data_IF_526783328459
#
_entry.id   IF_526783328459
#
_cell.length_a   1.000
_cell.length_b   1.000
_cell.length_c   1.000
_cell.angle_alpha   90.00
_cell.angle_beta   90.00
_cell.angle_gamma   90.00
#
_symmetry.space_group_name_H-M   'P 1'
#
loop_
_entity.id
_entity.type
_entity.pdbx_description
1 polymer ?
#
# COMPACT_ATOMS: atom_id res chain seq x y z
N UNK A 1 -29.47 -65.93 41.49
CA UNK A 1 -29.10 -64.94 40.46
C UNK A 1 -27.59 -65.67 40.03
N UNK A 2 -27.42 -65.82 38.88
CA UNK A 2 -26.01 -66.20 38.85
C UNK A 2 -25.16 -64.40 38.64
N UNK A 3 -23.87 -64.79 39.28
CA UNK A 3 -22.97 -63.69 39.37
C UNK A 3 -22.27 -63.91 38.06
N UNK A 4 -22.32 -62.67 37.22
CA UNK A 4 -21.37 -62.17 35.88
C UNK A 4 -19.94 -63.03 36.28
N UNK A 5 -19.48 -63.22 35.65
CA UNK A 5 -17.72 -63.88 35.41
C UNK A 5 -16.59 -62.67 35.23
N UNK A 6 -15.93 -62.52 35.44
CA UNK A 6 -14.66 -61.86 36.09
C UNK A 6 -14.43 -61.11 34.59
N UNK A 7 -14.65 -61.76 33.40
CA UNK A 7 -13.92 -61.97 32.14
C UNK A 7 -14.76 -60.62 31.30
N UNK A 8 -15.99 -59.82 32.06
CA UNK A 8 -16.92 -58.85 31.59
C UNK A 8 -16.71 -57.62 32.05
N UNK A 9 -15.73 -57.71 33.43
CA UNK A 9 -15.24 -56.40 33.90
C UNK A 9 -14.13 -55.90 33.05
N UNK A 10 -13.10 -56.96 33.01
CA UNK A 10 -11.70 -56.56 31.70
C UNK A 10 -11.97 -55.83 30.52
N UNK A 11 -12.85 -56.62 29.83
CA UNK A 11 -12.80 -55.94 28.71
C UNK A 11 -13.97 -54.65 28.52
N UNK A 12 -15.13 -54.67 29.50
CA UNK A 12 -15.22 -52.86 29.98
C UNK A 12 -14.58 -51.95 30.29
N UNK A 13 -13.10 -52.36 31.03
CA UNK A 13 -12.28 -51.20 31.15
C UNK A 13 -11.17 -50.92 29.82
N UNK A 14 -11.09 -51.87 29.04
CA UNK A 14 -10.40 -51.67 28.12
C UNK A 14 -10.96 -51.27 27.03
N UNK A 15 -12.07 -51.20 26.89
CA UNK A 15 -13.08 -50.51 25.92
C UNK A 15 -13.26 -48.77 25.95
N UNK A 16 -13.27 -48.97 27.19
CA UNK A 16 -13.46 -47.40 27.73
C UNK A 16 -12.30 -46.66 27.72
N UNK A 17 -11.29 -47.41 27.74
CA UNK A 17 -9.35 -46.78 27.91
C UNK A 17 -9.31 -46.36 26.32
N UNK A 18 -9.71 -47.76 25.35
CA UNK A 18 -8.96 -47.54 24.20
C UNK A 18 -9.83 -46.20 23.15
N UNK A 19 -11.19 -45.97 23.77
CA UNK A 19 -12.27 -44.70 23.50
C UNK A 19 -12.01 -43.70 23.97
N UNK A 20 -11.22 -43.27 25.44
CA UNK A 20 -11.00 -42.29 25.70
C UNK A 20 -9.58 -41.96 25.18
N UNK A 21 -9.04 -43.05 25.01
CA UNK A 21 -7.77 -42.63 24.64
C UNK A 21 -7.76 -42.34 23.09
N UNK A 22 -8.26 -43.05 22.25
CA UNK A 22 -8.89 -42.07 20.46
C UNK A 22 -9.56 -41.25 20.67
N UNK A 23 -10.17 -40.49 21.88
CA UNK A 23 -11.17 -39.28 21.78
C UNK A 23 -9.67 -38.12 22.17
N UNK A 24 -9.00 -38.91 23.11
CA UNK A 24 -7.80 -38.25 23.51
C UNK A 24 -6.61 -37.62 22.15
N UNK A 25 -6.35 -38.80 21.71
CA UNK A 25 -5.77 -38.60 20.84
C UNK A 25 -6.25 -38.23 19.36
N UNK A 26 -7.39 -38.27 18.96
CA UNK A 26 -8.26 -36.92 18.09
C UNK A 26 -8.43 -35.47 18.73
N UNK A 27 -8.68 -35.45 20.15
CA UNK A 27 -8.55 -33.80 20.85
C UNK A 27 -6.94 -33.28 20.30
N UNK A 28 -6.21 -34.24 21.09
CA UNK A 28 -4.44 -33.59 21.13
C UNK A 28 -4.48 -33.22 19.50
N UNK A 29 -4.56 -34.46 18.32
CA UNK A 29 -4.38 -34.06 17.00
C UNK A 29 -5.29 -32.42 16.53
N UNK A 30 -6.73 -32.39 17.08
CA UNK A 30 -7.56 -31.48 16.51
C UNK A 30 -6.88 -29.54 17.20
N UNK A 31 -6.21 -29.64 18.53
CA UNK A 31 -5.50 -29.07 18.87
C UNK A 31 -4.41 -28.63 18.63
N UNK A 32 -3.20 -29.76 18.19
CA UNK A 32 -2.42 -29.62 17.35
C UNK A 32 -2.30 -29.12 15.93
N UNK A 33 -3.68 -29.15 15.23
CA UNK A 33 -3.97 -28.76 13.80
C UNK A 33 -4.51 -26.98 14.06
N UNK A 34 -5.51 -27.10 15.56
CA UNK A 34 -5.53 -25.71 15.79
C UNK A 34 -4.35 -24.63 15.82
N UNK A 35 -3.49 -25.08 16.44
CA UNK A 35 -1.71 -24.55 16.95
C UNK A 35 -1.28 -24.18 15.81
N UNK A 36 -1.31 -25.04 14.62
CA UNK A 36 -0.83 -25.06 12.88
C UNK A 36 -1.77 -24.21 12.32
N UNK A 37 -2.71 -23.97 12.55
CA UNK A 37 -3.49 -22.94 12.10
C UNK A 37 -3.12 -21.48 12.58
N UNK A 38 -2.85 -21.46 14.04
CA UNK A 38 -2.29 -20.02 13.97
C UNK A 38 -0.89 -20.06 14.17
N UNK A 39 -0.71 -20.30 12.64
CA UNK A 39 0.43 -18.95 11.82
C UNK A 39 0.44 -17.65 11.93
N UNK A 40 1.02 -17.55 12.41
CA UNK A 40 1.06 -15.68 13.52
C UNK A 40 0.76 -15.37 11.40
N UNK A 41 0.34 -14.95 11.64
CA UNK A 41 0.26 -13.72 10.69
C UNK A 41 1.33 -13.06 10.50
N UNK A 42 2.20 -13.24 9.31
CA UNK A 42 3.28 -12.50 9.38
C UNK A 42 3.12 -11.22 9.50
N UNK A 43 3.53 -10.91 10.71
CA UNK A 43 3.30 -9.22 10.85
C UNK A 43 4.15 -8.33 10.00
N UNK A 44 3.80 -8.47 9.10
CA UNK A 44 4.33 -7.80 7.71
C UNK A 44 3.68 -5.97 8.41
N UNK A 45 4.90 -5.08 8.01
CA UNK A 45 4.43 -3.83 8.23
C UNK A 45 4.12 -3.13 7.13
N UNK A 46 3.03 -3.86 6.88
CA UNK A 46 1.82 -3.10 5.93
C UNK A 46 1.09 -1.81 6.61
N UNK A 47 1.97 -0.71 5.80
CA UNK A 47 1.43 0.13 6.14
C UNK A 47 0.35 1.25 6.66
N UNK A 48 -1.20 0.36 6.63
CA UNK A 48 -2.02 0.24 6.65
C UNK A 48 -2.51 0.20 7.92
N UNK A 49 -1.65 -0.89 8.78
CA UNK A 49 -1.98 -1.47 10.37
C UNK A 49 -0.82 -0.45 10.97
N UNK A 50 -0.84 0.69 10.91
CA UNK A 50 0.24 1.92 11.73
C UNK A 50 -0.79 2.76 12.34
N UNK A 51 -2.01 2.90 11.19
CA UNK A 51 -3.25 4.22 11.67
C UNK A 51 -3.98 3.56 12.50
N UNK A 52 -4.63 3.71 13.73
CA UNK A 52 -5.40 3.75 14.82
C UNK A 52 -6.66 3.61 14.11
N UNK A 53 -7.23 4.52 12.82
CA UNK A 53 -8.61 4.31 12.38
C UNK A 53 -8.47 3.72 11.69
N UNK A 54 -7.88 2.60 10.86
CA UNK A 54 -7.79 1.78 9.78
C UNK A 54 -9.12 1.43 9.55
N UNK A 55 -9.99 1.10 10.53
CA UNK A 55 -11.08 0.18 10.50
C UNK A 55 -12.21 1.05 9.56
N UNK A 56 -11.84 2.44 9.73
CA UNK A 56 -12.57 3.21 8.39
C UNK A 56 -12.11 2.55 6.82
N UNK A 57 -11.04 1.92 6.66
CA UNK A 57 -11.44 1.76 5.19
C UNK A 57 -12.67 0.60 5.36
N UNK A 58 -12.73 -0.52 5.74
CA UNK A 58 -13.66 -1.37 5.88
C UNK A 58 -14.81 -0.95 6.19
N UNK A 59 -15.48 -0.39 7.09
CA UNK A 59 -16.60 0.46 7.73
C UNK A 59 -16.90 1.14 6.56
N UNK A 60 -16.39 2.36 6.40
CA UNK A 60 -17.26 3.64 5.93
C UNK A 60 -17.00 3.56 4.03
N UNK A 61 -15.21 3.13 3.78
CA UNK A 61 -14.81 2.72 2.51
C UNK A 61 -14.65 1.18 2.01
N UNK A 62 -15.52 0.62 2.04
CA UNK A 62 -15.60 -0.65 1.31
C UNK A 62 -15.46 -0.93 0.01
N UNK A 63 -15.93 0.00 -0.32
CA UNK A 63 -16.27 0.34 -1.67
C UNK A 63 -14.93 0.55 -2.79
N UNK A 64 -13.94 1.25 -2.00
CA UNK A 64 -12.79 1.86 -2.16
C UNK A 64 -11.44 1.02 -1.60
N UNK A 65 -11.49 0.10 -1.04
CA UNK A 65 -11.05 -0.45 0.03
C UNK A 65 -9.53 -0.54 -0.25
N UNK A 66 -9.78 -1.45 -1.50
CA UNK A 66 -8.41 -1.56 -2.24
C UNK A 66 -7.96 -0.84 -2.93
N UNK A 67 -8.35 0.46 -3.48
CA UNK A 67 -7.55 1.29 -4.17
C UNK A 67 -7.13 2.25 -2.84
N UNK A 68 -7.66 1.94 -1.81
CA UNK A 68 -6.83 3.00 -0.57
C UNK A 68 -5.92 2.37 0.34
N UNK A 69 -6.10 0.97 0.41
CA UNK A 69 -4.76 0.12 0.82
C UNK A 69 -3.90 0.16 -0.04
N UNK A 70 -3.98 0.45 -1.70
CA UNK A 70 -2.89 0.79 -2.47
C UNK A 70 -2.17 1.85 -2.95
N UNK A 71 -3.43 2.64 -2.13
CA UNK A 71 -2.61 4.43 -1.97
C UNK A 71 -1.52 4.86 -0.83
N UNK A 72 -2.27 3.97 0.06
CA UNK A 72 -1.48 3.84 1.33
C UNK A 72 0.06 3.21 0.84
N UNK A 73 0.00 2.12 0.29
CA UNK A 73 1.09 1.34 0.22
C UNK A 73 2.23 1.77 -0.60
N UNK A 74 1.77 2.83 -1.86
CA UNK A 74 2.41 3.65 -2.40
C UNK A 74 2.86 4.71 -1.57
N UNK A 75 2.31 4.89 -0.46
CA UNK A 75 2.39 6.43 0.35
C UNK A 75 2.47 7.60 -0.33
N UNK A 76 1.30 7.31 -1.28
CA UNK A 76 0.19 8.75 -1.83
C UNK A 76 -0.25 9.49 -0.90
N UNK A 77 -0.41 8.71 0.36
CA UNK A 77 -1.41 9.00 1.55
C UNK A 77 -0.75 8.75 2.48
N UNK A 78 -0.23 9.45 3.83
CA UNK A 78 1.02 9.18 4.72
C UNK A 78 -0.06 9.58 6.05
N UNK A 79 -1.69 9.94 6.04
CA UNK A 79 -2.30 10.08 7.12
C UNK A 79 -1.61 11.52 8.18
N UNK A 80 -2.22 11.45 9.12
CA UNK A 80 -1.86 12.72 10.00
C UNK A 80 -0.86 12.22 11.18
N UNK A 81 0.21 13.45 11.35
CA UNK A 81 0.85 13.07 13.05
C UNK A 81 0.65 12.63 14.03
N UNK A 82 -0.48 12.46 14.40
CA UNK A 82 -1.33 11.91 15.32
C UNK A 82 -1.29 10.49 15.05
N UNK A 83 -1.25 9.89 13.92
CA UNK A 83 -1.28 7.99 12.92
C UNK A 83 -2.78 8.01 12.91
N UNK A 84 -3.41 8.95 12.41
CA UNK A 84 -4.50 8.55 11.82
C UNK A 84 -4.53 8.87 9.95
N UNK A 85 -5.55 8.04 9.50
CA UNK A 85 -5.93 8.42 8.36
C UNK A 85 -6.90 9.82 8.43
N UNK A 86 -7.42 9.74 9.14
CA UNK A 86 -8.20 10.75 8.50
C UNK A 86 -9.53 10.57 7.43
N UNK A 87 -10.14 9.48 7.09
CA UNK A 87 -10.73 9.30 5.95
C UNK A 87 -12.02 9.97 5.70
N UNK A 88 -12.79 9.83 6.42
CA UNK A 88 -14.22 11.14 6.79
C UNK A 88 -13.84 12.43 6.84
N UNK A 89 -12.61 12.90 6.78
CA UNK A 89 -12.04 14.27 7.30
C UNK A 89 -12.49 14.85 6.01
N UNK A 90 -12.81 16.23 5.59
CA UNK A 90 -12.51 16.86 4.36
C UNK A 90 -11.02 17.08 3.76
N UNK A 91 -10.88 16.79 2.77
CA UNK A 91 -9.38 17.08 2.40
C UNK A 91 -9.06 18.36 2.05
N UNK A 92 -8.53 19.38 2.58
CA UNK A 92 -8.20 20.87 1.86
C UNK A 92 -7.55 20.92 0.59
N UNK A 93 -7.92 21.84 -0.09
CA UNK A 93 -7.39 22.63 -1.35
C UNK A 93 -5.80 21.92 -1.43
N UNK A 94 -5.27 22.51 0.03
CA UNK A 94 -4.15 22.24 -0.16
C UNK A 94 -3.20 20.91 -0.18
N UNK A 95 -3.89 19.95 0.68
CA UNK A 95 -3.83 18.67 0.46
C UNK A 95 -3.79 18.23 -0.90
N UNK A 96 -4.58 18.28 -1.44
CA UNK A 96 -5.27 17.76 -2.67
C UNK A 96 -4.18 17.88 -3.74
N UNK A 97 -3.27 19.23 -3.74
CA UNK A 97 -2.92 20.35 -4.69
C UNK A 97 -1.68 19.57 -4.44
N UNK A 98 -1.01 19.25 -2.92
CA UNK A 98 -0.08 19.20 -2.41
C UNK A 98 -0.09 17.16 -3.07
N UNK A 99 -0.64 16.49 -2.91
CA UNK A 99 -0.67 14.89 -3.78
C UNK A 99 -0.53 15.27 -5.15
N UNK A 100 -1.28 15.63 -5.40
CA UNK A 100 -1.22 15.72 -7.22
C UNK A 100 0.16 16.14 -7.62
N UNK A 101 0.70 17.09 -7.40
CA UNK A 101 1.62 17.98 -7.73
C UNK A 101 2.79 16.70 -7.52
N UNK A 102 3.03 16.33 -6.61
CA UNK A 102 4.06 14.86 -6.03
C UNK A 102 3.66 13.81 -7.72
N UNK A 103 2.11 13.41 -7.75
CA UNK A 103 1.74 12.53 -8.78
C UNK A 103 2.62 12.61 -9.79
N UNK A 104 2.34 13.82 -10.81
CA UNK A 104 2.60 14.22 -11.81
C UNK A 104 4.05 15.18 -12.02
N UNK A 105 4.88 14.57 -10.81
CA UNK A 105 5.95 15.37 -10.44
C UNK A 105 6.29 16.90 -11.43
N UNK A 106 4.81 17.51 -10.95
CA UNK A 106 5.08 19.31 -10.79
C UNK A 106 5.24 19.64 -10.00
N UNK A 107 6.87 20.14 -9.91
CA UNK A 107 7.87 21.09 -8.83
C UNK A 107 7.91 22.47 -9.43
N UNK A 108 7.00 23.30 -7.99
CA UNK A 108 7.62 24.67 -8.44
C UNK A 108 8.19 25.58 -6.91
N UNK A 109 8.04 27.21 -7.36
CA UNK A 109 9.33 27.78 -6.43
C UNK A 109 8.19 27.44 -4.80
N UNK A 110 9.31 26.98 -3.99
CA UNK A 110 8.97 26.99 -2.61
C UNK A 110 8.31 28.40 -2.48
N UNK A 111 7.55 28.68 -1.20
CA UNK A 111 7.17 29.79 -0.71
C UNK A 111 6.87 29.38 1.14
N UNK A 112 6.53 30.58 1.85
CA UNK A 112 6.48 30.35 2.60
C UNK A 112 5.42 29.15 3.70
N UNK A 113 4.20 28.75 2.86
CA UNK A 113 4.12 27.88 2.76
C UNK A 113 3.78 26.64 2.44
N UNK A 114 4.11 25.26 3.08
CA UNK A 114 4.66 24.08 2.87
C UNK A 114 3.77 23.49 1.61
N UNK A 115 3.03 24.13 1.04
CA UNK A 115 2.41 23.61 0.06
C UNK A 115 2.05 25.01 -1.82
N UNK A 116 3.29 25.71 -1.03
CA UNK A 116 3.31 26.83 -2.39
C UNK A 116 4.39 26.72 -3.11
N UNK A 117 5.16 25.56 -3.24
CA UNK A 117 5.58 25.09 -4.30
C UNK A 117 4.92 23.94 -5.49
N UNK A 118 4.39 23.48 -4.29
CA UNK A 118 3.27 21.95 -5.31
C UNK A 118 1.88 23.17 -6.21
N UNK A 119 1.63 24.20 -5.25
CA UNK A 119 0.99 24.89 -6.03
C UNK A 119 1.12 25.59 -7.09
N UNK A 120 2.31 26.55 -7.15
CA UNK A 120 2.89 26.93 -8.11
C UNK A 120 3.51 25.85 -9.37
N UNK A 121 4.43 24.92 -8.90
CA UNK A 121 3.86 23.82 -9.78
C UNK A 121 2.45 23.21 -11.13
N UNK A 122 2.04 23.25 -9.85
CA UNK A 122 0.46 23.34 -10.67
C UNK A 122 -0.01 23.78 -11.97
N UNK A 123 0.25 25.56 -11.18
CA UNK A 123 -0.37 26.42 -12.11
C UNK A 123 0.61 26.82 -13.73
N UNK A 124 1.75 26.09 -13.01
CA UNK A 124 2.86 25.95 -14.29
C UNK A 124 2.25 25.01 -15.63
N UNK A 125 2.10 23.74 -14.69
CA UNK A 125 1.62 22.70 -15.19
C UNK A 125 0.00 22.74 -15.63
N UNK A 126 -0.74 24.37 -16.11
CA UNK A 126 -2.01 24.37 -16.34
C UNK A 126 -3.15 23.79 -15.55
N UNK A 127 -2.94 23.31 -14.64
CA UNK A 127 -3.95 22.30 -13.64
C UNK A 127 -4.68 23.34 -13.28
N UNK A 128 -4.19 24.18 -12.35
CA UNK A 128 -4.68 24.96 -11.58
C UNK A 128 -4.81 26.52 -11.85
N UNK A 129 -6.26 26.96 -11.81
CA UNK A 129 -5.92 28.55 -12.54
C UNK A 129 -4.88 29.80 -12.00
N UNK A 130 -4.96 29.46 -10.58
CA UNK A 130 -3.89 30.52 -10.17
C UNK A 130 -3.57 30.25 -8.78
N UNK A 131 -2.43 30.98 -8.02
CA UNK A 131 -2.29 30.37 -6.42
C UNK A 131 -3.27 31.55 -5.08
N UNK A 132 -4.64 32.18 -6.09
CA UNK A 132 -4.88 32.62 -4.90
C UNK A 132 -6.10 31.77 -4.19
N UNK A 133 -7.44 32.29 -3.17
CA UNK A 133 -7.73 31.44 -2.66
C UNK A 133 -7.74 31.24 -0.91
N UNK A 134 -8.55 30.23 -0.66
CA UNK A 134 -8.19 29.87 1.25
C UNK A 134 -7.83 28.31 0.31
N UNK A 135 -6.64 28.14 1.13
CA UNK A 135 -5.48 27.07 0.47
C UNK A 135 -6.35 26.00 1.69
N UNK A 136 -7.09 26.17 2.92
CA UNK A 136 -7.04 25.67 4.15
C UNK A 136 -8.47 24.99 3.94
N UNK A 137 -9.16 25.65 3.04
CA UNK A 137 -10.70 25.46 2.99
C UNK A 137 -10.78 23.86 2.36
N UNK A 138 -11.95 23.54 2.81
CA UNK A 138 -12.25 21.89 1.68
C UNK A 138 -12.43 21.91 0.33
N UNK A 139 -12.05 21.29 -0.35
CA UNK A 139 -12.15 21.42 -1.70
C UNK A 139 -13.23 20.43 -2.24
N UNK A 140 -14.28 21.22 -3.01
CA UNK A 140 -15.73 20.56 -3.56
C UNK A 140 -14.95 19.85 -4.52
N UNK A 141 -16.13 18.27 -4.97
CA UNK A 141 -15.80 17.77 -5.84
C UNK A 141 -15.96 18.23 -7.21
N UNK A 142 -16.43 19.28 -7.81
CA UNK A 142 -16.42 20.47 -9.01
C UNK A 142 -14.82 20.49 -9.01
N UNK A 143 -15.22 21.34 -8.08
CA UNK A 143 -13.28 21.88 -8.34
C UNK A 143 -12.26 20.69 -8.33
N UNK A 144 -11.83 20.13 -8.03
CA UNK A 144 -11.55 18.85 -7.69
C UNK A 144 -11.70 18.39 -9.09
N UNK A 145 -12.94 17.93 -9.56
CA UNK A 145 -13.15 17.76 -10.91
C UNK A 145 -12.35 18.28 -12.29
N UNK A 146 -12.67 19.78 -12.07
CA UNK A 146 -12.05 20.83 -12.75
C UNK A 146 -10.38 20.91 -12.81
N UNK A 147 -9.88 20.56 -11.55
CA UNK A 147 -8.39 20.24 -11.96
C UNK A 147 -7.94 19.29 -12.66
N UNK A 148 -8.71 18.10 -12.61
CA UNK A 148 -8.80 16.79 -12.55
C UNK A 148 -8.76 16.80 -14.47
N UNK A 149 -9.66 17.26 -15.02
CA UNK A 149 -9.82 17.39 -16.34
C UNK A 149 -8.73 18.37 -17.03
N UNK A 150 -8.03 19.37 -16.65
CA UNK A 150 -7.25 20.30 -16.98
C UNK A 150 -5.70 19.30 -17.21
N UNK A 151 -5.70 18.48 -16.14
CA UNK A 151 -4.60 17.66 -15.94
C UNK A 151 -4.58 16.49 -16.74
N UNK A 152 -5.70 16.35 -17.01
CA UNK A 152 -6.21 14.85 -17.91
C UNK A 152 -6.01 15.41 -19.11
N UNK A 153 -6.31 16.87 -19.66
CA UNK A 153 -5.80 17.43 -21.11
C UNK A 153 -4.47 17.19 -21.30
N UNK A 154 -3.75 18.36 -20.23
CA UNK A 154 -2.52 18.74 -20.09
C UNK A 154 -1.34 17.14 -20.24
N UNK A 155 -1.58 16.13 -19.25
CA UNK A 155 -1.00 14.91 -19.59
C UNK A 155 -1.38 14.01 -20.35
N UNK A 156 -2.67 14.06 -21.27
CA UNK A 156 -3.13 13.45 -22.29
C UNK A 156 -3.88 11.98 -21.96
N UNK A 157 -4.37 12.04 -20.77
CA UNK A 157 -4.79 11.36 -20.21
C UNK A 157 -6.13 10.36 -21.03
N UNK A 158 -5.69 8.96 -21.46
CA UNK A 158 -6.67 8.24 -22.23
C UNK A 158 -8.04 8.44 -21.83
N UNK A 159 -8.98 8.86 -23.00
CA UNK A 159 -10.64 8.96 -22.73
C UNK A 159 -11.31 7.18 -22.89
N UNK A 160 -12.02 7.01 -21.40
CA UNK A 160 -12.68 5.80 -20.90
C UNK A 160 -13.59 5.46 -21.54
N UNK A 161 -14.68 6.67 -21.73
CA UNK A 161 -16.07 6.54 -22.15
C UNK A 161 -16.04 7.98 -22.51
N UNK A 162 -16.12 8.13 -24.26
CA UNK A 162 -16.39 9.36 -24.54
C UNK A 162 -17.85 10.14 -24.37
N UNK A 163 -18.89 9.07 -23.89
CA UNK A 163 -20.58 9.46 -23.25
C UNK A 163 -20.57 9.93 -22.15
N UNK A 164 -19.83 9.76 -20.94
CA UNK A 164 -19.70 9.99 -19.21
C UNK A 164 -20.48 11.56 -19.46
N UNK A 165 -21.04 11.96 -18.94
CA UNK A 165 -21.94 13.35 -18.56
C UNK A 165 -22.33 13.47 -17.25
N UNK A 166 -22.59 14.26 -16.30
CA UNK A 166 -22.98 14.55 -15.12
C UNK A 166 -24.04 15.89 -15.28
N UNK A 167 -25.42 15.33 -14.23
CA UNK A 167 -26.58 15.73 -14.53
C UNK A 167 -26.30 17.15 -13.90
N UNK A 168 -25.62 17.27 -12.98
CA UNK A 168 -25.53 18.43 -11.82
C UNK A 168 -24.71 19.45 -12.41
N UNK A 169 -23.35 19.15 -13.00
CA UNK A 169 -22.70 20.48 -13.85
C UNK A 169 -22.91 20.14 -15.25
N UNK A 170 -22.32 21.46 -15.83
CA UNK A 170 -22.18 21.22 -17.29
C UNK A 170 -21.18 22.08 -17.38
N UNK A 171 -19.65 21.86 -16.42
CA UNK A 171 -18.49 22.04 -16.73
C UNK A 171 -17.38 21.19 -17.41
N UNK A 172 -16.70 21.93 -18.61
CA UNK A 172 -16.27 21.09 -19.65
C UNK A 172 -15.00 20.56 -18.90
N UNK A 173 -14.23 20.73 -18.27
CA UNK A 173 -13.19 20.12 -17.61
C UNK A 173 -13.65 18.83 -16.54
N UNK A 174 -14.87 19.38 -15.58
CA UNK A 174 -15.39 18.15 -14.61
C UNK A 174 -15.75 17.40 -15.95
N UNK A 175 -16.77 17.71 -16.35
CA UNK A 175 -16.81 15.98 -18.28
C UNK A 175 -15.61 15.35 -18.59
N UNK A 176 -14.82 16.59 -19.03
CA UNK A 176 -13.72 15.76 -19.47
C UNK A 176 -12.69 14.70 -18.46
N UNK A 177 -13.00 15.02 -17.12
CA UNK A 177 -12.54 14.06 -16.15
C UNK A 177 -13.03 12.98 -15.90
N UNK A 178 -14.23 13.18 -15.98
CA UNK A 178 -15.23 11.68 -15.96
C UNK A 178 -15.13 10.97 -17.17
N UNK A 179 -14.68 11.70 -18.23
CA UNK A 179 -14.59 10.82 -19.52
C UNK A 179 -13.32 10.02 -19.90
N UNK A 180 -12.45 10.74 -18.76
CA UNK A 180 -11.15 9.85 -18.39
C UNK A 180 -11.23 8.80 -17.18
N UNK A 181 -12.45 9.22 -16.81
CA UNK A 181 -12.47 8.07 -15.77
C UNK A 181 -11.92 8.55 -14.14
N UNK A 182 -10.59 9.69 -14.11
CA UNK A 182 -9.89 10.36 -13.05
C UNK A 182 -10.94 11.00 -12.46
N UNK A 183 -12.36 11.35 -12.48
CA UNK A 183 -13.30 11.78 -11.97
C UNK A 183 -14.58 11.01 -12.07
N UNK A 184 -15.07 9.99 -10.67
CA UNK A 184 -16.56 9.22 -10.88
C UNK A 184 -17.77 10.21 -10.07
N UNK A 185 -18.75 10.01 -10.72
CA UNK A 185 -19.69 10.90 -9.78
C UNK A 185 -20.24 9.85 -8.39
N UNK A 186 -20.84 10.86 -7.41
CA UNK A 186 -21.09 9.82 -6.26
C UNK A 186 -22.28 8.68 -6.53
N UNK A 187 -22.96 9.16 -7.85
CA UNK A 187 -23.77 8.02 -8.58
C UNK A 187 -23.63 8.28 -9.59
N UNK A 188 -24.34 7.08 -10.61
CA UNK A 188 -24.79 7.29 -12.08
C UNK A 188 -24.84 8.54 -11.97
N UNK A 189 -24.33 9.04 -13.05
CA UNK A 189 -24.23 10.98 -13.80
C UNK A 189 -24.44 11.78 -12.89
N UNK A 190 -24.33 11.60 -11.59
CA UNK A 190 -24.04 12.57 -10.62
C UNK A 190 -22.68 12.85 -10.15
N UNK A 191 -22.22 14.18 -10.04
CA UNK A 191 -20.64 14.36 -10.10
C UNK A 191 -21.04 14.49 -8.33
N UNK A 192 -22.53 14.88 -7.07
CA UNK A 192 -21.82 15.80 -6.55
C UNK A 192 -21.24 17.00 -6.29
N UNK A 193 -21.73 17.67 -7.45
CA UNK A 193 -20.88 18.77 -7.05
C UNK A 193 -20.36 19.94 -6.35
N UNK A 194 -21.34 20.43 -5.09
CA UNK A 194 -21.37 20.98 -4.38
C UNK A 194 -20.92 20.11 -2.56
N UNK A 195 -21.11 19.22 -3.06
CA UNK A 195 -20.46 18.11 -1.80
C UNK A 195 -18.68 18.25 -1.78
N UNK A 196 -18.22 18.42 -0.45
CA UNK A 196 -16.88 18.67 -0.28
C UNK A 196 -15.94 16.84 -0.31
N UNK A 197 -14.99 16.80 -0.84
CA UNK A 197 -14.20 15.71 -1.27
C UNK A 197 -13.34 15.30 0.43
N UNK A 198 -14.11 13.95 1.12
CA UNK A 198 -13.46 13.30 1.45
C UNK A 198 -12.22 12.65 1.58
N UNK A 199 -11.57 12.60 2.33
CA UNK A 199 -10.27 12.56 2.21
C UNK A 199 -9.58 10.51 2.03
N UNK A 200 -10.64 9.90 2.24
CA UNK A 200 -10.94 8.54 1.63
C UNK A 200 -11.49 8.45 0.53
N UNK A 201 -11.92 9.71 -0.37
CA UNK A 201 -12.50 9.62 -1.61
C UNK A 201 -11.43 10.15 -2.44
N UNK A 202 -10.65 11.26 -1.58
CA UNK A 202 -9.40 11.44 -2.95
C UNK A 202 -8.17 10.74 -2.72
N UNK A 203 -8.27 9.85 -2.12
CA UNK A 203 -6.96 8.63 -1.90
C UNK A 203 -7.16 7.88 -3.47
N UNK A 204 -8.47 7.79 -3.41
CA UNK A 204 -9.22 6.86 -4.62
C UNK A 204 -8.95 7.27 -5.53
N UNK A 205 -9.31 8.94 -5.60
CA UNK A 205 -9.19 9.65 -7.03
C UNK A 205 -7.30 9.86 -7.58
N UNK A 206 -6.73 10.25 -6.40
CA UNK A 206 -5.43 10.39 -6.90
C UNK A 206 -4.34 9.05 -7.06
N UNK A 207 -5.07 7.71 -6.79
CA UNK A 207 -4.19 6.75 -7.12
C UNK A 207 -5.17 6.42 -8.51
N UNK A 208 -6.21 6.71 -8.96
CA UNK A 208 -6.34 7.12 -10.22
C UNK A 208 -5.42 7.49 -11.37
N UNK A 209 -5.43 8.88 -10.63
CA UNK A 209 -4.06 10.00 -11.16
C UNK A 209 -3.07 9.32 -11.92
N UNK A 210 -2.25 8.27 -10.78
CA UNK A 210 -1.27 7.78 -10.66
C UNK A 210 -1.20 6.66 -11.26
N UNK A 211 -2.48 6.15 -11.73
CA UNK A 211 -2.10 4.63 -12.66
C UNK A 211 -3.27 5.34 -14.03
N UNK A 212 -2.71 6.49 -14.31
CA UNK A 212 -3.63 7.28 -16.10
C UNK A 212 -2.44 7.78 -16.78
N UNK A 213 -1.91 8.78 -16.11
CA UNK A 213 -0.70 9.81 -16.15
C UNK A 213 0.44 8.85 -16.38
N UNK A 214 0.15 8.17 -17.86
CA UNK A 214 1.73 7.51 -18.76
C UNK A 214 2.60 8.56 -19.72
N UNK A 215 2.42 9.73 -19.50
CA UNK A 215 3.16 10.39 -20.71
C UNK A 215 4.69 10.19 -20.37
N UNK A 216 5.23 9.65 -19.85
CA UNK A 216 6.91 9.49 -19.73
C UNK A 216 7.28 8.06 -18.72
N UNK A 217 7.03 7.14 -19.25
CA UNK A 217 6.95 5.86 -18.68
C UNK A 217 8.57 5.17 -18.06
N UNK A 218 8.75 4.84 -16.75
CA UNK A 218 10.22 4.39 -16.48
C UNK A 218 10.81 3.32 -17.89
N UNK A 219 12.07 3.27 -17.82
CA UNK A 219 12.30 2.11 -18.07
C UNK A 219 12.54 0.88 -17.54
N UNK A 220 12.35 -0.76 -17.87
CA UNK A 220 12.65 -1.56 -16.87
C UNK A 220 14.35 -1.63 -16.24
N UNK A 221 15.29 -1.10 -17.08
CA UNK A 221 16.71 -1.42 -16.44
C UNK A 221 16.43 -0.27 -15.04
N UNK A 222 16.02 1.07 -15.51
CA UNK A 222 16.03 1.80 -13.94
C UNK A 222 15.20 0.98 -13.10
N UNK A 223 14.41 0.49 -13.08
CA UNK A 223 13.50 -0.08 -12.54
C UNK A 223 13.78 -1.54 -11.29
N UNK A 224 14.44 -1.81 -12.04
CA UNK A 224 15.66 -2.67 -11.82
C UNK A 224 16.90 -2.57 -11.10
N UNK A 225 17.55 -1.78 -11.77
CA UNK A 225 18.67 -0.87 -11.19
C UNK A 225 18.07 -0.38 -9.84
N UNK A 226 17.13 0.05 -9.15
CA UNK A 226 16.34 0.88 -8.29
C UNK A 226 16.22 -0.31 -7.11
N UNK A 227 15.56 -1.55 -7.46
CA UNK A 227 15.16 -2.48 -6.82
C UNK A 227 16.74 -3.28 -6.52
N UNK A 228 17.60 -3.28 -7.23
CA UNK A 228 19.02 -3.99 -6.73
C UNK A 228 19.44 -2.99 -5.30
N UNK A 229 19.48 -2.10 -5.83
CA UNK A 229 19.77 -0.42 -4.70
C UNK A 229 19.32 -0.88 -3.46
N UNK A 230 17.68 -1.24 -3.33
CA UNK A 230 16.91 -1.37 -2.52
C UNK A 230 17.10 -2.38 -1.92
N UNK A 231 17.75 -3.77 -1.99
CA UNK A 231 18.11 -5.08 -1.37
C UNK A 231 19.25 -4.66 -0.87
N UNK A 232 19.70 -3.87 -1.49
CA UNK A 232 21.31 -3.56 -0.67
C UNK A 232 21.02 -2.23 0.24
N UNK A 233 20.40 -1.81 0.67
CA UNK A 233 19.12 -0.73 1.65
C UNK A 233 19.12 -1.54 2.79
N UNK A 234 17.70 -2.79 2.27
CA UNK A 234 17.77 -3.67 3.59
C UNK A 234 18.48 -4.64 3.57
N UNK A 235 19.55 -5.13 3.24
CA UNK A 235 20.38 -5.89 3.32
C UNK A 235 21.47 -5.03 4.65
N UNK A 236 21.50 -3.95 4.19
CA UNK A 236 22.30 -3.32 5.28
C UNK A 236 21.87 -3.04 6.22
N UNK A 237 20.31 -2.57 6.22
CA UNK A 237 19.58 -2.65 7.74
C UNK A 237 19.66 -3.83 8.47
N UNK A 238 19.73 -5.57 7.89
CA UNK A 238 19.52 -6.30 8.18
C UNK A 238 20.78 -6.83 8.88
N UNK A 239 22.07 -6.52 8.66
CA UNK A 239 23.56 -6.36 9.43
C UNK A 239 23.61 -5.49 10.36
N UNK A 240 22.69 -4.24 10.43
CA UNK A 240 23.19 -3.35 11.53
C UNK A 240 22.31 -3.93 12.66
N UNK A 241 20.81 -4.33 12.02
CA UNK A 241 20.03 -4.84 13.46
C UNK A 241 20.51 -6.53 13.85
N UNK A 242 20.96 -7.27 13.11
CA UNK A 242 21.90 -8.51 14.00
C UNK A 242 22.90 -8.17 14.25
N UNK A 243 24.10 -7.26 14.30
CA UNK A 243 24.83 -6.51 15.42
C UNK A 243 24.53 -6.16 16.42
N UNK A 244 23.55 -4.91 16.57
CA UNK A 244 22.76 -4.15 17.34
C UNK A 244 21.53 -4.67 18.44
N UNK A 245 20.94 -5.39 17.46
CA UNK A 245 19.74 -5.13 18.27
C UNK A 245 18.65 -4.14 18.70
N UNK A 246 18.99 -3.13 17.89
CA UNK A 246 18.73 -1.57 18.89
C UNK A 246 17.40 -1.24 17.44
N UNK A 247 17.20 -0.35 18.21
CA UNK A 247 16.02 0.64 17.52
C UNK A 247 16.96 1.78 16.67
N UNK A 248 17.23 2.14 15.63
CA UNK A 248 18.45 3.02 15.44
C UNK A 248 17.72 3.99 14.09
N UNK A 249 16.91 4.44 14.36
CA UNK A 249 15.99 5.25 13.27
C UNK A 249 17.81 6.21 12.38
N UNK A 250 18.72 6.68 13.05
CA UNK A 250 19.66 7.44 12.71
C UNK A 250 20.17 6.71 11.54
N UNK A 251 20.72 5.42 11.60
CA UNK A 251 20.95 4.50 10.87
C UNK A 251 20.38 4.44 9.43
N UNK A 252 19.20 5.17 9.13
CA UNK A 252 18.61 5.32 7.46
C UNK A 252 19.83 6.31 6.70
N UNK A 253 20.07 7.20 7.38
CA UNK A 253 21.19 8.22 7.20
C UNK A 253 22.57 7.72 6.50
N UNK A 254 23.04 6.60 6.75
CA UNK A 254 24.20 5.71 6.44
C UNK A 254 23.75 4.76 5.32
N UNK A 255 22.82 4.41 5.07
CA UNK A 255 21.99 3.39 3.55
C UNK A 255 22.94 4.16 2.48
N UNK A 256 23.02 2.89 1.87
CA UNK A 256 24.22 2.92 0.49
C UNK A 256 23.43 4.22 -0.79
N UNK A 257 22.46 4.02 -0.66
CA UNK A 257 21.60 4.26 -1.85
C UNK A 257 20.28 5.01 -1.21
N UNK A 258 19.82 4.94 -0.26
CA UNK A 258 18.33 5.70 0.74
C UNK A 258 17.01 5.02 -0.73
N UNK A 259 16.90 4.11 -1.54
CA UNK A 259 16.07 3.43 -2.27
C UNK A 259 14.60 3.07 -1.39
N UNK A 260 14.87 2.52 -0.19
CA UNK A 260 13.63 2.45 0.68
C UNK A 260 13.11 3.47 1.46
N UNK A 261 11.78 4.20 1.77
CA UNK A 261 11.55 4.98 2.07
C UNK A 261 11.44 4.74 4.03
N UNK A 262 11.93 5.94 4.38
CA UNK A 262 12.68 5.98 5.78
C UNK A 262 11.48 5.55 6.65
N UNK A 263 10.17 6.12 6.20
CA UNK A 263 8.88 5.50 7.16
C UNK A 263 8.79 3.77 6.77
N UNK A 264 9.02 3.08 5.84
CA UNK A 264 8.94 1.97 5.14
C UNK A 264 10.26 1.24 6.31
N UNK A 265 11.79 1.98 6.22
CA UNK A 265 12.83 1.20 6.98
C UNK A 265 12.51 1.03 8.27
N UNK A 266 11.87 1.91 8.96
CA UNK A 266 11.89 2.59 10.37
C UNK A 266 10.48 1.25 10.77
N UNK A 267 9.74 1.45 10.23
CA UNK A 267 8.78 0.01 10.41
C UNK A 267 9.62 -1.36 10.54
N UNK A 268 10.14 -1.46 9.44
CA UNK A 268 11.01 -2.67 9.09
C UNK A 268 11.44 -3.02 10.95
N UNK A 269 12.88 -1.85 11.22
CA UNK A 269 13.38 -2.21 12.01
C UNK A 269 12.55 -2.64 13.50
N UNK A 270 11.48 -1.79 14.09
CA UNK A 270 10.33 -2.07 14.83
C UNK A 270 10.13 -3.43 14.77
N UNK A 271 9.70 -4.18 13.75
CA UNK A 271 9.07 -5.29 13.36
C UNK A 271 10.68 -6.58 13.53
N UNK A 272 11.72 -6.32 13.56
CA UNK A 272 12.51 -7.12 13.34
C UNK A 272 13.17 -6.74 14.97
N UNK A 273 12.76 -5.78 16.07
CA UNK A 273 13.49 -5.66 17.07
C UNK A 273 12.31 -5.95 17.95
N UNK A 274 10.79 -6.67 17.49
CA UNK A 274 9.93 -6.85 18.30
C UNK A 274 10.10 -8.44 18.29
N UNK A 275 10.59 -9.09 16.84
CA UNK A 275 10.77 -10.45 16.99
C UNK A 275 12.45 -10.93 17.68
N UNK A 276 13.13 -9.78 18.23
CA UNK A 276 14.71 -10.53 18.46
C UNK A 276 14.54 -11.44 19.30
N UNK A 277 13.31 -11.83 19.77
CA UNK A 277 13.34 -13.18 20.74
C UNK A 277 12.96 -14.33 20.17
N UNK A 278 12.41 -14.09 19.24
CA UNK A 278 11.51 -15.13 18.22
C UNK A 278 12.21 -16.31 17.50
N UNK A 279 13.43 -16.28 18.15
CA UNK A 279 14.31 -17.96 17.27
C UNK A 279 14.60 -17.52 15.43
N UNK A 280 13.91 -16.62 15.10
CA UNK A 280 14.45 -16.64 14.02
C UNK A 280 15.34 -15.31 13.65
N UNK A 281 16.45 -16.00 12.49
CA UNK A 281 17.27 -15.58 12.12
C UNK A 281 16.95 -14.50 10.64
N UNK A 282 17.06 -13.33 11.21
CA UNK A 282 17.37 -12.46 9.99
C UNK A 282 18.15 -12.98 8.86
N UNK A 283 17.52 -12.87 7.31
CA UNK A 283 18.30 -13.78 6.34
C UNK A 283 18.48 -12.15 4.93
N UNK A 284 20.03 -12.14 4.70
CA UNK A 284 20.41 -11.76 3.83
C UNK A 284 19.81 -12.00 2.18
N UNK A 285 19.39 -11.12 1.80
CA UNK A 285 18.29 -11.46 0.39
C UNK A 285 19.32 -10.98 -0.75
N UNK A 286 19.13 -12.03 -1.61
CA UNK A 286 19.55 -11.74 -2.81
C UNK A 286 18.53 -12.14 -4.30
N UNK A 287 18.86 -11.16 -4.89
CA UNK A 287 17.52 -11.36 -6.20
C UNK A 287 17.92 -12.34 -7.53
N UNK A 288 17.63 -13.48 -7.52
CA UNK A 288 17.05 -14.23 -8.70
C UNK A 288 16.95 -13.09 -10.20
N UNK A 289 15.35 -13.11 -10.35
CA UNK A 289 14.57 -12.11 -10.86
C UNK A 289 13.97 -11.06 -10.42
N UNK A 290 13.70 -9.98 -11.17
CA UNK A 290 13.09 -8.56 -11.66
C UNK A 290 11.96 -8.85 -12.33
N UNK A 291 10.56 -8.82 -12.12
CA UNK A 291 9.87 -8.61 -13.14
C UNK A 291 9.12 -7.14 -12.75
N UNK A 292 9.07 -6.07 -14.03
CA UNK A 292 8.22 -5.15 -13.16
C UNK A 292 6.47 -5.47 -13.89
N UNK A 293 5.55 -5.17 -12.74
CA UNK A 293 4.63 -5.83 -13.15
C UNK A 293 3.16 -4.68 -13.17
N UNK A 294 3.85 -3.66 -12.90
CA UNK A 294 3.31 -2.40 -13.32
C UNK A 294 3.98 -1.44 -13.31
N UNK A 295 3.35 -0.50 -14.05
CA UNK A 295 4.68 0.48 -14.08
C UNK A 295 3.73 1.86 -14.80
N UNK A 296 3.60 3.32 -13.83
CA UNK A 296 3.50 4.24 -14.36
C UNK A 296 4.31 5.68 -14.51
N UNK A 297 3.86 6.76 -14.42
CA UNK A 297 5.37 7.93 -14.20
C UNK A 297 5.22 7.89 -12.54
N UNK A 298 4.38 7.85 -12.01
CA UNK A 298 4.56 7.72 -10.54
C UNK A 298 5.20 6.99 -9.96
N UNK A 299 4.64 5.51 -10.07
CA UNK A 299 4.21 4.61 -9.00
C UNK A 299 4.80 3.01 -10.08
N UNK A 300 5.21 2.32 -9.11
CA UNK A 300 5.41 0.58 -9.86
C UNK A 300 5.31 0.05 -9.13
N UNK A 301 4.96 -1.55 -9.56
CA UNK A 301 4.84 -2.43 -8.77
C UNK A 301 5.80 -3.58 -9.25
N UNK A 302 6.08 -4.17 -8.83
CA UNK A 302 8.20 -4.89 -9.02
C UNK A 302 7.92 -6.36 -8.28
N UNK A 303 7.24 -7.49 -8.88
CA UNK A 303 7.70 -8.57 -8.30
C UNK A 303 8.95 -9.17 -8.36
N UNK A 304 10.47 -9.60 -6.82
CA UNK A 304 11.44 -10.27 -7.23
C UNK A 304 10.76 -11.31 -6.97
N UNK A 305 12.02 -11.89 -7.70
CA UNK A 305 12.52 -13.48 -7.09
C UNK A 305 13.02 -13.54 -6.30
N UNK A 306 13.13 -14.11 -4.82
CA UNK A 306 14.43 -13.92 -3.64
C UNK A 306 15.26 -14.93 -3.69
N UNK A 307 16.68 -14.90 -3.08
CA UNK A 307 16.87 -16.15 -2.33
C UNK A 307 17.59 -15.76 -0.87
N UNK A 308 18.09 -16.65 0.05
CA UNK A 308 18.13 -16.31 0.82
C UNK A 308 20.32 -16.45 0.80
N UNK A 309 20.89 -15.42 0.20
CA UNK A 309 22.36 -14.79 0.63
C UNK A 309 23.44 -15.90 0.90
N UNK A 310 23.30 -16.40 2.28
CA UNK A 310 24.16 -17.29 2.73
C UNK A 310 23.55 -18.90 2.50
N UNK A 311 22.63 -19.19 2.62
CA UNK A 311 22.31 -20.15 2.67
C UNK A 311 22.13 -20.55 1.31
N UNK A 312 21.83 -20.15 0.23
CA UNK A 312 21.52 -20.82 -1.12
C UNK A 312 19.93 -21.07 -1.59
N UNK A 313 19.33 -20.92 -0.62
CA UNK A 313 17.87 -21.54 -0.70
C UNK A 313 17.00 -20.65 -1.03
N UNK A 314 15.85 -20.37 -2.49
CA UNK A 314 14.80 -19.87 -2.30
C UNK A 314 14.11 -19.15 -1.38
N UNK A 315 13.35 -18.05 -1.42
CA UNK A 315 12.55 -17.42 -0.51
C UNK A 315 11.62 -17.68 -1.26
N UNK A 316 10.75 -16.86 -0.28
CA UNK A 316 8.66 -16.24 -1.18
C UNK A 316 9.39 -15.27 -2.00
N UNK A 317 8.98 -15.25 -3.23
CA UNK A 317 8.93 -14.14 -3.98
C UNK A 317 8.19 -12.74 -3.41
N UNK A 318 8.92 -11.65 -3.20
CA UNK A 318 8.27 -10.18 -3.02
C UNK A 318 7.75 -9.50 -3.92
N UNK A 319 6.43 -8.53 -3.88
CA UNK A 319 5.59 -7.49 -4.46
C UNK A 319 5.86 -6.46 -3.70
N UNK A 320 6.70 -5.37 -4.37
CA UNK A 320 6.63 -4.00 -3.69
C UNK A 320 6.54 -3.02 -4.82
N UNK A 321 6.05 -2.12 -4.01
CA UNK A 321 5.33 -0.95 -4.00
C UNK A 321 6.56 -0.02 -3.73
N UNK A 322 6.33 1.03 -5.02
CA UNK A 322 7.64 2.15 -5.32
C UNK A 322 7.02 2.92 -6.00
N UNK A 323 7.17 4.96 -5.38
CA UNK A 323 6.96 6.09 -6.00
C UNK A 323 7.92 6.08 -6.65
N UNK A 324 7.96 7.86 -7.52
CA UNK A 324 8.99 8.44 -7.66
C UNK A 324 9.11 9.55 -6.71
N UNK A 325 9.53 10.18 -6.19
CA UNK A 325 10.12 11.30 -5.20
C UNK A 325 11.32 11.95 -5.74
N UNK A 326 11.42 13.05 -5.92
CA UNK A 326 12.19 13.99 -6.45
C UNK A 326 13.43 12.88 -7.95
N UNK A 327 12.75 12.88 -9.30
CA UNK A 327 13.27 12.27 -10.21
C UNK A 327 13.82 10.99 -9.47
N UNK A 328 13.33 10.02 -8.03
CA UNK A 328 14.38 8.92 -7.75
C UNK A 328 12.92 7.98 -7.56
N UNK A 329 13.05 6.68 -8.03
CA UNK A 329 12.37 5.48 -7.62
C UNK A 329 12.51 5.11 -6.19
N UNK A 330 11.90 4.88 -5.36
CA UNK A 330 11.34 4.72 -3.99
C UNK A 330 10.48 3.51 -3.61
N UNK A 331 11.05 2.72 -2.71
CA UNK A 331 10.38 1.33 -2.17
C UNK A 331 9.64 1.73 -0.58
N UNK A 332 8.23 1.74 -1.30
CA UNK A 332 7.65 2.20 -0.27
C UNK A 332 6.78 1.00 0.66
N UNK A 333 7.14 0.09 0.01
CA UNK A 333 6.73 -1.38 0.67
C UNK A 333 7.05 -2.60 -0.44
N UNK A 334 6.93 -3.76 0.79
CA UNK A 334 8.22 -4.85 0.27
C UNK A 334 7.96 -6.22 0.78
N UNK A 335 7.29 -7.14 0.16
CA UNK A 335 7.09 -8.20 1.44
C UNK A 335 6.20 -9.48 0.44
N UNK A 336 6.00 -10.66 1.13
CA UNK A 336 5.12 -11.63 0.93
C UNK A 336 3.94 -11.05 0.46
N UNK A 337 3.39 -11.78 -0.84
CA UNK A 337 3.00 -11.30 -1.76
C UNK A 337 1.54 -12.13 -0.88
N UNK A 338 0.67 -10.52 -0.87
CA UNK A 338 -0.87 -11.04 -0.30
C UNK A 338 -1.70 -11.24 -1.31
N UNK A 339 -3.10 -11.71 -1.40
CA UNK A 339 -4.18 -11.94 -1.81
C UNK A 339 -4.46 -11.05 -3.08
N UNK A 340 -4.20 -9.90 -3.08
CA UNK A 340 -4.51 -9.05 -3.83
C UNK A 340 -3.71 -8.63 -5.06
N UNK A 341 -2.30 -9.50 -4.62
CA UNK A 341 -0.91 -8.93 -5.49
C UNK A 341 -0.62 -10.63 -6.26
N UNK A 342 -1.65 -11.85 -6.05
CA UNK A 342 -2.00 -12.93 -6.37
C UNK A 342 -1.85 -12.60 -8.51
N UNK A 343 -2.14 -11.41 -8.86
CA UNK A 343 -2.48 -10.90 -10.18
C UNK A 343 -1.15 -10.63 -10.54
N UNK A 344 -0.20 -10.16 -10.12
CA UNK A 344 0.94 -10.09 -10.33
C UNK A 344 2.44 -11.24 -10.82
N UNK A 345 1.90 -12.42 -9.90
CA UNK A 345 2.68 -13.79 -10.11
C UNK A 345 2.43 -13.92 -10.57
N UNK A 346 1.03 -14.31 -11.95
CA UNK A 346 0.91 -14.86 -13.50
C UNK A 346 0.34 -16.17 -12.53
N UNK A 347 -0.69 -16.31 -12.40
CA UNK A 347 -1.27 -17.81 -12.07
C UNK A 347 -0.59 -18.90 -12.43
N UNK A 348 -0.17 -19.74 -12.64
CA UNK A 348 0.06 -20.85 -12.36
C UNK A 348 1.10 -21.47 -11.12
N UNK A 349 -0.02 -21.69 -9.81
CA UNK A 349 0.19 -22.41 -8.61
C UNK A 349 -0.12 -23.64 -9.54
#
# INVERSE_FOLDING_TARGET
>A
MPLLSPELFGKLKSSRRVSIMKKITVLTTLLALILLLTQAIPAHAEMEYRFSDKDTITKDFSWGQDDITEAIDFELYAGYPDNTLGLNNNMTRAEFAAVLSRIVDASGTPGQNWYDGAVDGLVKAGVIPDKGGNWDAPITRLEAARWLGRLAKAYQVAVKDAGATFTDTSDPDAIYAGKTGLMKGISPGVLGANQNLLRGEAAVLLLRVAKSVDSNLPSDEELKQAMTEAIDDINANIDHMRNTWKLDFGFYNSLPYKRVTQNYMEAGQKEMYAERNSGRTLSLLGIKETKIAEKHNAITVIVTRLYNKEKGYDVSPAVSRWKKVDGRWMMTQGGVPENRDLKYLGIKY
#
